data_IF_817267689723
#
_entry.id   IF_817267689723
#
_cell.length_a   1.000
_cell.length_b   1.000
_cell.length_c   1.000
_cell.angle_alpha   90.00
_cell.angle_beta   90.00
_cell.angle_gamma   90.00
#
_symmetry.space_group_name_H-M   'P 1'
#
loop_
_entity.id
_entity.type
_entity.pdbx_description
1 polymer ?
#
# COMPACT_ATOMS: atom_id res chain seq x y z
N UNK A 1 23.74 -11.47 -22.26
CA UNK A 1 22.01 -11.09 -22.44
C UNK A 1 21.18 -12.43 -21.39
N UNK A 2 20.16 -11.99 -20.43
CA UNK A 2 19.58 -12.70 -19.76
C UNK A 2 18.47 -12.51 -20.31
N UNK A 3 17.51 -13.38 -20.47
CA UNK A 3 16.01 -13.39 -20.51
C UNK A 3 15.02 -12.90 -19.43
N UNK A 4 14.16 -12.13 -19.25
CA UNK A 4 13.01 -12.00 -18.19
C UNK A 4 12.67 -13.21 -17.31
N UNK A 5 12.75 -14.28 -17.53
CA UNK A 5 12.53 -15.95 -17.04
C UNK A 5 14.34 -16.46 -16.41
N UNK A 6 15.10 -15.80 -16.50
CA UNK A 6 16.09 -16.21 -15.88
C UNK A 6 16.11 -15.55 -14.81
N UNK A 7 15.36 -14.05 -14.88
CA UNK A 7 15.58 -13.55 -13.67
C UNK A 7 15.56 -13.50 -12.23
N UNK A 8 15.79 -13.50 -11.08
CA UNK A 8 14.87 -13.59 -9.83
C UNK A 8 13.68 -12.29 -10.04
N UNK A 9 12.68 -12.62 -9.05
CA UNK A 9 11.68 -11.91 -8.45
C UNK A 9 12.50 -10.23 -8.49
N UNK A 10 13.25 -10.10 -7.10
CA UNK A 10 13.93 -8.93 -6.73
C UNK A 10 14.76 -8.47 -8.40
N UNK A 11 15.15 -9.40 -9.20
CA UNK A 11 15.86 -8.40 -10.20
C UNK A 11 15.12 -8.03 -11.19
N UNK A 12 14.17 -8.75 -11.48
CA UNK A 12 13.13 -8.34 -12.35
C UNK A 12 12.26 -6.95 -11.87
N UNK A 13 11.93 -7.17 -10.88
CA UNK A 13 11.73 -5.59 -9.70
C UNK A 13 12.58 -4.44 -10.06
N UNK A 14 14.10 -4.87 -10.08
CA UNK A 14 14.66 -3.76 -10.04
C UNK A 14 15.14 -3.20 -11.64
N UNK A 15 14.87 -4.11 -12.33
CA UNK A 15 14.61 -3.88 -13.95
C UNK A 15 13.57 -2.93 -14.28
N UNK A 16 12.28 -2.85 -13.47
CA UNK A 16 11.01 -2.59 -13.84
C UNK A 16 11.36 -1.18 -13.62
N UNK A 17 11.72 -1.20 -12.03
CA UNK A 17 12.10 0.79 -11.32
C UNK A 17 13.26 1.16 -12.46
N UNK A 18 13.75 0.85 -12.98
CA UNK A 18 14.71 1.07 -13.73
C UNK A 18 14.31 1.92 -14.95
N UNK A 19 13.28 1.01 -15.45
CA UNK A 19 12.98 1.04 -16.55
C UNK A 19 11.42 2.56 -16.63
N UNK A 20 11.17 2.61 -15.50
CA UNK A 20 10.32 3.90 -14.76
C UNK A 20 11.23 5.08 -15.03
N UNK A 21 12.52 4.98 -14.38
CA UNK A 21 13.11 6.14 -13.93
C UNK A 21 13.84 6.25 -14.94
N UNK A 22 14.00 6.11 -15.98
CA UNK A 22 14.84 6.42 -17.36
C UNK A 22 14.14 7.71 -18.52
N UNK A 23 13.19 8.19 -17.65
CA UNK A 23 13.35 9.25 -18.62
C UNK A 23 12.97 10.23 -17.38
N UNK A 24 13.79 10.45 -16.14
CA UNK A 24 13.38 11.04 -14.74
C UNK A 24 12.37 11.78 -14.93
N UNK A 25 11.21 11.13 -14.52
CA UNK A 25 10.39 11.28 -14.21
C UNK A 25 10.38 12.39 -13.02
N UNK A 26 9.56 13.20 -12.58
CA UNK A 26 8.94 13.77 -11.46
C UNK A 26 8.08 13.10 -10.45
N UNK A 27 7.10 12.47 -11.44
CA UNK A 27 6.57 11.77 -10.28
C UNK A 27 6.65 9.82 -10.89
N UNK A 28 6.62 9.28 -9.98
CA UNK A 28 6.88 7.54 -10.24
C UNK A 28 5.60 7.24 -9.57
N UNK A 29 4.51 6.21 -9.80
CA UNK A 29 3.75 5.43 -10.07
C UNK A 29 4.03 4.24 -9.57
N UNK A 30 4.30 3.79 -8.37
CA UNK A 30 4.39 2.42 -8.21
C UNK A 30 3.16 1.23 -7.29
N UNK A 31 2.66 0.27 -8.18
CA UNK A 31 1.68 -0.45 -8.43
C UNK A 31 1.79 -1.69 -7.85
N UNK A 32 1.84 -2.43 -6.40
CA UNK A 32 1.96 -3.10 -6.28
C UNK A 32 3.36 -3.92 -5.80
N UNK A 33 4.80 -2.43 -5.39
CA UNK A 33 5.50 -3.06 -6.38
C UNK A 33 6.92 -4.24 -5.76
N UNK A 34 5.96 -4.59 -4.67
CA UNK A 34 6.61 -5.69 -3.43
C UNK A 34 5.69 -6.82 -3.66
N UNK A 35 4.86 -6.97 -4.20
CA UNK A 35 3.95 -8.44 -4.32
C UNK A 35 4.92 -9.20 -4.96
N UNK A 36 4.30 -10.43 -4.25
CA UNK A 36 5.52 -11.90 -4.59
C UNK A 36 6.94 -11.86 -4.05
N UNK A 37 7.45 -11.10 -3.34
CA UNK A 37 8.49 -10.80 -3.16
C UNK A 37 8.68 -11.48 -1.65
N UNK A 38 9.69 -11.75 -1.49
CA UNK A 38 10.08 -12.44 0.10
C UNK A 38 10.70 -11.18 0.91
N UNK A 39 10.49 -11.27 2.14
CA UNK A 39 10.49 -10.17 3.31
C UNK A 39 12.08 -9.33 3.24
N UNK A 40 12.89 -9.83 2.88
CA UNK A 40 14.47 -9.95 2.65
C UNK A 40 14.31 -8.60 1.51
N UNK A 41 14.26 -9.24 0.03
CA UNK A 41 14.19 -8.63 -1.07
C UNK A 41 12.95 -7.55 -0.90
N UNK A 42 11.53 -7.70 -0.10
CA UNK A 42 11.05 -6.47 -0.19
C UNK A 42 11.64 -5.11 0.46
N UNK A 43 12.23 -5.62 1.63
CA UNK A 43 13.30 -4.36 2.35
C UNK A 43 14.50 -3.90 1.32
N UNK A 44 14.85 -4.44 1.00
CA UNK A 44 15.79 -3.80 -0.28
C UNK A 44 15.38 -2.88 -0.99
N UNK A 45 14.18 -3.74 -2.00
CA UNK A 45 13.30 -2.79 -3.17
C UNK A 45 13.46 -1.79 -2.15
N UNK A 46 12.01 -1.47 -1.03
CA UNK A 46 11.68 -0.38 -0.20
C UNK A 46 12.59 0.57 -0.23
N UNK A 47 14.00 0.34 0.56
CA UNK A 47 15.01 1.31 0.87
C UNK A 47 15.57 1.72 -0.56
N UNK A 48 15.68 0.64 -1.75
CA UNK A 48 16.08 1.23 -3.15
C UNK A 48 15.26 2.81 -3.46
N UNK A 49 14.15 2.43 -3.64
CA UNK A 49 13.04 3.14 -4.08
C UNK A 49 12.67 4.67 -3.10
N UNK A 50 13.29 4.40 -1.45
CA UNK A 50 13.54 5.84 -1.12
C UNK A 50 15.02 6.87 -0.89
N UNK A 51 15.65 5.90 -1.57
CA UNK A 51 17.04 6.32 -2.03
C UNK A 51 17.13 6.84 -3.57
N UNK A 52 16.21 6.18 -4.54
CA UNK A 52 15.70 6.87 -5.50
C UNK A 52 15.01 8.35 -5.84
N UNK A 53 14.06 8.35 -4.85
CA UNK A 53 12.97 9.52 -4.62
C UNK A 53 14.07 10.09 -4.03
N UNK A 54 14.86 10.23 -2.86
CA UNK A 54 15.53 11.44 -2.47
C UNK A 54 16.82 12.16 -3.72
N UNK A 55 17.35 11.26 -4.46
CA UNK A 55 18.19 11.40 -5.32
C UNK A 55 17.88 12.09 -6.37
N UNK A 56 17.06 11.88 -6.69
CA UNK A 56 16.07 12.56 -7.95
C UNK A 56 15.38 13.45 -8.00
N UNK A 57 14.79 13.74 -6.39
CA UNK A 57 13.64 15.05 -5.84
C UNK A 57 12.05 14.38 -6.18
N UNK A 58 11.84 13.66 -6.81
CA UNK A 58 10.77 13.16 -7.27
C UNK A 58 9.98 13.11 -6.53
N UNK A 59 8.05 12.66 -6.49
CA UNK A 59 7.47 12.28 -5.86
C UNK A 59 7.07 10.57 -6.04
N UNK A 60 6.58 9.84 -5.51
CA UNK A 60 5.85 8.30 -5.32
C UNK A 60 4.94 8.21 -5.10
N UNK A 61 3.89 7.66 -5.45
CA UNK A 61 2.49 6.81 -5.49
C UNK A 61 2.79 5.84 -5.37
N UNK A 62 2.73 5.28 -3.93
CA UNK A 62 2.87 3.91 -3.62
C UNK A 62 1.04 3.49 -3.36
N UNK A 63 0.58 2.20 -4.07
CA UNK A 63 -0.52 1.49 -4.32
C UNK A 63 -0.16 0.26 -3.79
N UNK A 64 -0.78 0.18 -2.65
CA UNK A 64 -0.78 -1.20 -1.77
C UNK A 64 -1.57 -1.30 -0.61
N UNK A 65 -1.74 -2.74 -0.64
CA UNK A 65 -2.53 -3.41 0.42
C UNK A 65 -1.92 -3.95 1.64
N UNK A 66 -0.60 -3.53 1.86
CA UNK A 66 0.27 -4.11 3.07
C UNK A 66 0.11 -2.22 3.53
N UNK A 67 -0.32 -2.54 4.84
CA UNK A 67 -0.17 -1.68 5.52
C UNK A 67 1.00 -1.28 6.27
N UNK A 68 1.59 -1.81 7.02
CA UNK A 68 3.32 -2.24 7.32
C UNK A 68 3.96 -1.40 5.84
N UNK A 69 4.22 -2.03 4.82
CA UNK A 69 4.45 -1.15 4.39
C UNK A 69 4.16 0.41 4.09
N UNK A 70 2.99 0.57 3.99
CA UNK A 70 2.62 2.71 4.25
C UNK A 70 3.14 3.02 5.50
N UNK A 71 3.20 2.45 6.39
CA UNK A 71 3.51 2.92 8.01
C UNK A 71 4.95 3.19 7.64
N UNK A 72 6.06 2.31 6.77
CA UNK A 72 7.27 2.42 6.27
C UNK A 72 8.02 3.95 5.54
N UNK A 73 7.55 3.50 4.82
CA UNK A 73 8.09 4.58 3.74
C UNK A 73 6.91 6.08 3.38
N UNK A 74 5.78 5.72 3.55
CA UNK A 74 4.75 6.72 3.30
C UNK A 74 4.95 8.14 3.82
N UNK A 75 4.71 9.33 3.56
CA UNK A 75 4.42 10.49 4.27
C UNK A 75 2.93 10.85 4.11
N UNK A 76 2.18 10.67 4.25
CA UNK A 76 0.80 10.41 3.84
C UNK A 76 0.09 9.65 2.58
N UNK A 77 -1.26 9.39 3.70
CA UNK A 77 -2.13 8.10 2.97
C UNK A 77 -3.73 8.18 2.48
N UNK A 78 -3.74 7.91 1.24
CA UNK A 78 -5.23 7.70 0.76
C UNK A 78 -5.63 6.48 1.30
N UNK A 79 -6.99 6.21 2.09
CA UNK A 79 -7.66 4.49 2.02
C UNK A 79 -8.82 4.99 1.02
N UNK A 80 -8.98 3.93 0.26
CA UNK A 80 -9.81 3.48 -0.69
C UNK A 80 -10.69 2.30 -0.53
N UNK A 81 -11.78 2.37 -0.79
CA UNK A 81 -12.65 1.49 -0.93
C UNK A 81 -13.88 1.91 -1.70
N UNK A 82 -14.06 0.83 -2.75
CA UNK A 82 -15.08 0.63 -3.54
C UNK A 82 -14.94 1.95 -4.41
N UNK A 83 -13.64 1.89 -4.94
CA UNK A 83 -13.53 2.95 -6.00
C UNK A 83 -13.33 4.52 -5.80
N UNK A 84 -14.00 4.84 -4.47
CA UNK A 84 -13.85 5.89 -3.88
C UNK A 84 -13.03 6.07 -2.67
N UNK A 85 -12.38 7.19 -2.57
CA UNK A 85 -11.37 7.90 -1.60
C UNK A 85 -12.53 7.95 -0.24
N UNK A 86 -12.23 7.23 1.06
CA UNK A 86 -13.04 7.43 1.94
C UNK A 86 -12.20 8.39 3.39
N UNK A 87 -10.89 7.91 3.05
CA UNK A 87 -10.14 8.96 4.15
C UNK A 87 -8.97 9.39 3.36
N UNK A 88 -8.37 10.68 3.88
CA UNK A 88 -6.79 11.12 3.71
C UNK A 88 -6.32 12.00 4.75
N UNK A 89 -4.54 11.61 4.71
CA UNK A 89 -4.09 12.38 5.56
C UNK A 89 -2.66 12.19 6.00
N UNK A 90 -2.13 12.34 6.82
CA UNK A 90 -0.41 12.34 7.24
C UNK A 90 -0.63 11.10 7.80
N UNK A 91 0.42 10.14 7.49
CA UNK A 91 0.47 8.78 7.54
C UNK A 91 -0.08 8.61 9.41
N UNK A 92 0.64 9.36 10.43
CA UNK A 92 0.45 8.98 11.52
C UNK A 92 -0.94 9.21 12.47
N UNK A 93 -1.59 10.06 11.05
CA UNK A 93 -3.16 10.04 11.70
C UNK A 93 -4.39 9.26 11.61
N UNK A 94 -4.14 8.78 9.69
CA UNK A 94 -4.20 7.24 9.45
C UNK A 94 -4.20 6.40 10.51
N UNK A 95 -2.92 6.02 11.05
CA UNK A 95 -2.35 5.43 11.63
C UNK A 95 -3.17 5.32 13.67
N UNK A 96 -2.97 6.46 14.08
CA UNK A 96 -3.37 6.70 15.64
C UNK A 96 -4.46 7.26 15.62
N UNK A 97 -5.42 8.23 14.48
CA UNK A 97 -6.60 8.41 14.79
C UNK A 97 -7.22 8.53 13.38
N UNK A 98 -7.30 7.17 13.18
CA UNK A 98 -8.51 7.30 11.60
C UNK A 98 -9.81 6.96 12.06
N UNK A 99 -10.61 8.38 11.46
CA UNK A 99 -11.77 9.12 11.57
C UNK A 99 -12.45 7.89 10.64
N UNK A 100 -12.17 7.26 9.22
CA UNK A 100 -13.69 6.43 8.92
C UNK A 100 -13.46 5.56 9.61
N UNK A 101 -14.77 4.54 9.74
CA UNK A 101 -14.77 3.35 10.33
C UNK A 101 -14.52 2.21 9.31
N UNK A 102 -14.36 2.28 8.11
CA UNK A 102 -13.27 1.23 7.44
C UNK A 102 -12.05 1.06 7.63
N UNK A 103 -11.44 2.49 7.84
CA UNK A 103 -9.91 2.69 8.17
C UNK A 103 -9.61 1.67 9.45
N UNK A 104 -10.74 2.24 10.37
CA UNK A 104 -10.24 1.51 11.51
C UNK A 104 -10.52 -0.02 11.35
N UNK A 105 -11.81 -0.48 10.84
CA UNK A 105 -11.95 -2.12 10.44
C UNK A 105 -10.12 -2.11 9.80
N UNK A 106 -9.71 -1.65 8.85
CA UNK A 106 -8.72 -2.41 8.24
C UNK A 106 -7.28 -2.75 9.23
N UNK A 107 -7.41 -1.36 10.32
CA UNK A 107 -6.01 -1.32 11.61
C UNK A 107 -6.57 -2.20 12.19
N UNK A 108 -7.75 -2.40 12.65
CA UNK A 108 -7.68 -3.82 13.59
C UNK A 108 -7.72 -4.71 13.03
N UNK A 109 -7.66 -5.38 11.85
CA UNK A 109 -7.30 -6.75 11.32
C UNK A 109 -5.90 -6.56 10.87
N UNK A 110 -5.20 -6.19 11.24
CA UNK A 110 -4.01 -6.20 11.32
C UNK A 110 -3.45 -7.05 12.30
N UNK A 111 -2.12 -8.22 11.94
CA UNK A 111 -1.29 -8.55 13.16
C UNK A 111 -0.62 -7.75 13.74
N UNK A 112 -0.87 -7.31 15.20
CA UNK A 112 0.08 -7.00 16.10
C UNK A 112 1.52 -7.52 16.46
N UNK A 113 2.72 -7.52 15.77
CA UNK A 113 3.59 -8.06 16.00
C UNK A 113 3.96 -7.94 17.89
N UNK A 114 3.61 -7.11 18.55
CA UNK A 114 3.60 -6.40 19.80
C UNK A 114 3.11 -6.75 21.06
N UNK A 115 1.62 -7.92 20.48
CA UNK A 115 0.52 -8.25 21.21
C UNK A 115 1.03 -9.41 21.97
N UNK A 116 1.35 -9.12 23.57
CA UNK A 116 1.80 -10.16 24.10
C UNK A 116 0.48 -11.33 24.25
N UNK A 117 -0.45 -10.81 24.51
CA UNK A 117 -1.67 -11.78 23.65
C UNK A 117 -2.19 -12.29 22.01
N UNK A 118 -2.39 -13.55 21.91
CA UNK A 118 -2.80 -14.04 20.60
C UNK A 118 -4.55 -12.87 20.15
N UNK A 119 -4.67 -11.53 20.18
CA UNK A 119 -5.68 -10.98 20.10
C UNK A 119 -6.39 -11.74 18.59
N UNK A 120 -7.44 -12.02 18.94
CA UNK A 120 -8.20 -12.88 17.36
C UNK A 120 -8.26 -11.51 16.51
N UNK A 121 -8.03 -11.32 15.49
CA UNK A 121 -8.14 -10.48 14.49
C UNK A 121 -9.44 -10.42 14.01
N UNK A 122 -9.72 -9.21 14.42
CA UNK A 122 -11.10 -8.96 13.81
C UNK A 122 -12.00 -9.03 12.62
N UNK A 123 -12.43 -9.10 11.75
CA UNK A 123 -12.68 -9.20 10.34
C UNK A 123 -13.61 -7.78 10.24
N UNK A 124 -13.61 -7.14 9.21
CA UNK A 124 -14.59 -6.17 8.63
C UNK A 124 -16.21 -7.04 8.37
N UNK A 125 -17.11 -7.01 9.71
CA UNK A 125 -18.50 -7.66 8.85
C UNK A 125 -18.64 -7.05 7.63
N UNK A 126 -19.53 -7.69 7.18
CA UNK A 126 -20.71 -7.12 5.72
C UNK A 126 -20.18 -8.05 4.22
N UNK A 127 -20.55 -7.50 3.44
CA UNK A 127 -20.80 -8.31 2.24
C UNK A 127 -19.86 -6.40 1.41
N UNK A 128 -18.58 -7.03 0.40
CA UNK A 128 -18.78 -5.91 -0.09
C UNK A 128 -19.78 -5.25 -1.29
N UNK A 129 -19.67 -4.06 -1.41
CA UNK A 129 -20.98 -3.59 -2.22
C UNK A 129 -20.78 -3.91 -3.99
N UNK A 130 -21.85 -3.95 -4.57
CA UNK A 130 -21.90 -4.04 -5.99
C UNK A 130 -21.19 -2.66 -6.50
N UNK A 131 -20.04 -3.32 -7.14
CA UNK A 131 -19.73 -2.18 -8.00
C UNK A 131 -20.11 -1.68 -9.36
N UNK A 132 -21.37 -2.74 -10.14
CA UNK A 132 -21.87 -1.89 -10.80
C UNK A 132 -23.16 -1.23 -10.37
N UNK A 133 -23.73 -1.34 -9.35
CA UNK A 133 -24.78 -0.29 -8.96
C UNK A 133 -24.14 0.61 -7.34
N UNK A 134 -22.99 0.85 -7.74
CA UNK A 134 -22.42 2.03 -6.18
C UNK A 134 -23.98 2.52 -5.43
N UNK A 135 -23.91 2.56 -4.43
CA UNK A 135 -24.70 3.32 -3.28
C UNK A 135 -24.52 4.73 -3.36
N UNK A 136 -25.44 5.44 -3.42
CA UNK A 136 -25.61 7.15 -3.59
C UNK A 136 -24.83 7.39 -1.75
N UNK A 137 -23.95 7.78 -2.03
CA UNK A 137 -23.31 8.75 -0.16
C UNK A 137 -21.90 7.53 -0.26
N UNK A 138 -21.73 7.23 1.20
CA UNK A 138 -20.33 6.21 1.67
C UNK A 138 -21.18 4.54 1.65
N UNK A 139 -20.04 4.61 0.16
CA UNK A 139 -20.29 2.96 0.40
C UNK A 139 -19.86 1.91 1.31
N UNK A 140 -19.26 2.40 2.04
CA UNK A 140 -18.87 1.21 3.69
C UNK A 140 -20.35 1.52 4.67
N UNK A 141 -21.02 2.22 4.12
CA UNK A 141 -22.39 2.02 5.22
C UNK A 141 -23.41 1.01 4.70
N UNK A 142 -23.23 1.19 3.46
CA UNK A 142 -23.72 -0.03 3.02
C UNK A 142 -23.60 -1.49 2.63
N UNK A 143 -22.27 -1.90 3.32
CA UNK A 143 -21.56 -2.99 3.50
C UNK A 143 -22.05 -3.76 5.09
N UNK A 144 -22.27 -2.60 5.77
CA UNK A 144 -22.57 -3.31 7.44
C UNK A 144 -24.03 -3.47 7.38
#
# INVERSE_FOLDING_TARGET
>A
KQYPHELSGGMRQRVMIAMGLICHPKLLIADEPTTALDVTIQAQILELMKKLQEKNQMGIIFITHNLGVVAEICDKVSVMYAGKMVEQGPVDDIFYNPGHPYTMGLLRSMPRVDAESYERLIPIEGTPVDMLNPPEGCPFCTTL
#
